data_IF_600382134198
#
_entry.id   IF_600382134198
#
_cell.length_a   1.000
_cell.length_b   1.000
_cell.length_c   1.000
_cell.angle_alpha   90.00
_cell.angle_beta   90.00
_cell.angle_gamma   90.00
#
_symmetry.space_group_name_H-M   'P 1'
#
loop_
_entity.id
_entity.type
_entity.pdbx_description
1 polymer ?
#
# COMPACT_ATOMS: atom_id res chain seq x y z
N UNK A 1 -5.72 -30.43 11.64
CA UNK A 1 -6.07 -29.28 12.26
C UNK A 1 -5.49 -28.07 11.61
N UNK A 2 -6.79 -27.56 11.30
CA UNK A 2 -6.71 -26.47 9.73
C UNK A 2 -6.02 -25.49 9.68
N UNK A 3 -5.22 -25.52 8.68
CA UNK A 3 -4.66 -23.89 8.86
C UNK A 3 -4.92 -22.79 8.46
N UNK A 4 -4.76 -21.50 9.46
CA UNK A 4 -6.10 -20.79 10.11
C UNK A 4 -6.49 -19.82 8.27
N UNK A 5 -7.25 -20.03 8.04
CA UNK A 5 -8.06 -18.67 7.71
C UNK A 5 -7.25 -17.47 8.29
N UNK A 6 -6.57 -17.03 7.36
CA UNK A 6 -5.69 -15.59 7.99
C UNK A 6 -6.01 -15.05 6.87
N UNK A 7 -6.62 -13.56 6.60
CA UNK A 7 -6.75 -12.73 5.45
C UNK A 7 -5.37 -12.11 5.53
N UNK A 8 -4.87 -12.05 4.34
CA UNK A 8 -3.16 -11.68 4.35
C UNK A 8 -3.01 -9.84 4.80
N UNK A 9 -4.17 -9.64 4.07
CA UNK A 9 -4.23 -8.10 4.39
C UNK A 9 -5.07 -7.37 5.18
N UNK A 10 -4.71 -6.46 6.12
CA UNK A 10 -5.43 -5.93 7.57
C UNK A 10 -4.84 -4.41 7.93
N UNK A 11 -5.97 -3.62 7.67
CA UNK A 11 -5.66 -2.43 7.58
C UNK A 11 -6.94 -1.42 8.62
N UNK A 12 -6.98 -0.83 9.90
CA UNK A 12 -7.85 0.24 10.37
C UNK A 12 -7.36 1.84 10.31
N UNK A 13 -8.89 1.73 10.83
CA UNK A 13 -8.92 3.51 11.09
C UNK A 13 -8.20 3.89 12.59
N UNK A 14 -7.29 4.67 13.14
CA UNK A 14 -7.31 5.04 14.52
C UNK A 14 -8.15 5.54 14.57
N UNK A 15 -9.11 6.46 14.35
CA UNK A 15 -10.06 7.41 14.86
C UNK A 15 -11.41 6.78 15.24
N UNK A 16 -11.52 5.74 14.54
CA UNK A 16 -13.10 5.50 14.77
C UNK A 16 -12.91 3.65 15.02
N UNK A 17 -11.78 3.20 14.76
CA UNK A 17 -11.77 1.73 15.23
C UNK A 17 -12.33 0.94 13.82
N UNK A 18 -12.85 1.55 12.76
CA UNK A 18 -13.38 0.76 11.94
C UNK A 18 -11.79 0.15 11.09
N UNK A 19 -12.32 -1.16 10.77
CA UNK A 19 -11.21 -2.25 10.09
C UNK A 19 -11.73 -2.83 9.17
N UNK A 20 -10.43 -3.35 8.25
CA UNK A 20 -11.27 -4.09 6.93
C UNK A 20 -9.88 -5.32 7.36
N UNK A 21 -10.80 -6.44 6.40
CA UNK A 21 -9.52 -7.56 6.61
C UNK A 21 -9.63 -8.06 4.57
N UNK A 22 -8.81 -8.29 4.39
CA UNK A 22 -8.91 -8.81 2.68
C UNK A 22 -7.99 -9.84 1.86
N UNK A 23 -8.32 -10.46 1.02
CA UNK A 23 -7.26 -11.07 0.39
C UNK A 23 -6.50 -10.51 -0.33
N UNK A 24 -6.59 -9.61 -0.88
CA UNK A 24 -6.02 -8.61 -2.09
C UNK A 24 -5.48 -7.31 -1.25
N UNK A 25 -4.17 -6.66 -1.80
CA UNK A 25 -4.06 -5.44 -1.09
C UNK A 25 -4.57 -4.04 -1.60
N UNK A 26 -5.13 -4.31 -2.40
CA UNK A 26 -5.78 -2.82 -3.25
C UNK A 26 -6.96 -2.87 -2.84
N UNK A 27 -7.81 -3.74 -2.11
CA UNK A 27 -8.73 -3.64 -1.47
C UNK A 27 -9.06 -2.73 0.03
N UNK A 28 -7.58 -2.92 0.58
CA UNK A 28 -7.04 -1.86 1.47
C UNK A 28 -7.12 -0.51 0.83
N UNK A 29 -6.69 -0.17 -0.38
CA UNK A 29 -6.91 1.27 -1.09
C UNK A 29 -8.27 1.92 -1.39
N UNK A 30 -8.76 0.57 -1.75
CA UNK A 30 -10.46 0.73 -1.76
C UNK A 30 -11.37 1.26 -0.54
N UNK A 31 -10.96 0.75 0.88
CA UNK A 31 -11.44 0.37 1.97
C UNK A 31 -10.93 2.42 2.30
N UNK A 32 -9.91 2.38 2.07
CA UNK A 32 -9.26 4.16 2.50
C UNK A 32 -9.88 4.82 2.00
N UNK A 33 -10.00 5.12 0.74
CA UNK A 33 -10.80 6.01 -0.33
C UNK A 33 -12.02 6.18 -0.06
N UNK A 34 -13.17 5.29 0.39
CA UNK A 34 -14.37 5.43 0.76
C UNK A 34 -14.37 6.11 2.55
N UNK A 35 -13.56 5.68 2.80
CA UNK A 35 -13.50 6.26 4.39
C UNK A 35 -12.78 7.34 4.63
N UNK A 36 -12.18 7.79 3.91
CA UNK A 36 -11.36 9.04 3.96
C UNK A 36 -12.04 9.69 2.81
N UNK A 37 -13.03 9.82 1.83
CA UNK A 37 -14.20 10.38 1.65
C UNK A 37 -15.53 10.90 2.21
N UNK A 38 -15.64 10.21 3.32
CA UNK A 38 -16.60 10.01 4.41
C UNK A 38 -16.41 10.69 5.64
N UNK A 39 -15.11 9.97 6.24
CA UNK A 39 -14.80 10.67 7.51
C UNK A 39 -13.89 11.87 7.96
N UNK A 40 -12.84 11.95 6.21
CA UNK A 40 -11.13 12.32 6.20
C UNK A 40 -10.32 11.65 7.26
N UNK A 41 -10.71 11.16 7.81
CA UNK A 41 -9.78 9.90 8.62
C UNK A 41 -8.96 9.77 7.64
N UNK A 42 -7.62 8.82 7.90
CA UNK A 42 -6.76 7.92 7.17
C UNK A 42 -6.59 6.43 8.16
N UNK A 43 -6.19 5.47 6.98
CA UNK A 43 -5.95 4.45 7.75
C UNK A 43 -4.67 3.66 7.46
N UNK A 44 -4.35 2.91 8.71
CA UNK A 44 -2.95 2.19 9.43
C UNK A 44 -3.22 0.49 8.37
N UNK A 45 -2.17 -0.10 8.45
CA UNK A 45 -1.81 -1.06 7.68
C UNK A 45 -1.25 -1.91 9.15
N UNK A 46 -2.16 -2.39 9.51
CA UNK A 46 -2.00 -3.77 10.76
C UNK A 46 -1.22 -5.35 10.12
N UNK A 47 -1.14 -5.48 9.26
CA UNK A 47 -1.06 -6.78 8.87
C UNK A 47 -0.88 -6.84 7.56
N UNK A 48 0.03 -6.78 6.31
CA UNK A 48 0.45 -6.92 5.00
C UNK A 48 1.62 -8.61 5.10
N UNK A 49 0.89 -9.53 4.56
CA UNK A 49 1.86 -10.80 5.06
C UNK A 49 2.17 -11.07 3.17
N UNK A 50 3.01 -10.28 3.02
CA UNK A 50 3.92 -10.49 1.86
C UNK A 50 5.30 -10.62 1.68
N UNK A 51 5.93 -11.76 0.77
CA UNK A 51 7.44 -11.68 1.00
C UNK A 51 7.94 -10.62 0.36
N UNK A 52 7.61 -9.65 -0.74
CA UNK A 52 8.24 -8.88 -1.38
C UNK A 52 8.40 -7.81 -0.54
N UNK A 53 7.04 -7.54 0.33
CA UNK A 53 7.30 -6.21 1.58
C UNK A 53 8.73 -6.79 2.58
N UNK A 54 8.89 -7.81 2.79
CA UNK A 54 10.01 -7.81 4.04
C UNK A 54 11.14 -7.63 3.74
N UNK A 55 11.11 -8.04 2.22
CA UNK A 55 12.64 -8.16 1.50
C UNK A 55 12.74 -6.79 1.04
N UNK A 56 12.07 -5.56 0.81
CA UNK A 56 12.65 -4.13 0.97
C UNK A 56 13.37 -3.60 1.48
N UNK A 57 14.14 -2.85 1.49
CA UNK A 57 14.90 -1.74 2.31
C UNK A 57 14.45 -0.86 2.95
N UNK A 58 14.49 -1.76 4.49
CA UNK A 58 14.31 -0.30 5.82
C UNK A 58 14.86 1.10 5.27
N UNK A 59 13.59 2.04 5.09
CA UNK A 59 14.29 3.26 5.25
C UNK A 59 14.48 4.28 4.33
N UNK A 60 14.47 2.91 2.47
CA UNK A 60 14.29 3.27 1.43
C UNK A 60 13.19 4.62 1.10
N UNK A 61 13.08 5.40 0.44
CA UNK A 61 12.78 5.93 -0.07
C UNK A 61 11.41 5.63 -0.69
N UNK A 62 9.79 5.89 -0.95
CA UNK A 62 9.22 6.06 -1.59
C UNK A 62 9.65 5.37 -3.84
N UNK A 63 10.44 5.88 -3.99
CA UNK A 63 10.78 5.22 -5.38
C UNK A 63 11.79 4.43 -5.29
N UNK A 64 12.45 4.17 -4.38
CA UNK A 64 13.27 2.93 -4.34
C UNK A 64 12.46 1.72 -4.20
N UNK A 65 11.49 2.02 -2.97
CA UNK A 65 10.26 0.77 -3.10
C UNK A 65 9.60 0.42 -4.01
N UNK A 66 8.97 1.40 -4.63
CA UNK A 66 8.53 0.77 -6.14
C UNK A 66 9.39 0.24 -7.04
N UNK A 67 10.93 0.47 -6.97
CA UNK A 67 11.67 -0.36 -8.02
C UNK A 67 12.03 -1.35 -7.49
N UNK A 68 12.30 -1.62 -5.95
CA UNK A 68 12.39 -2.87 -5.69
C UNK A 68 11.14 -4.11 -5.94
N UNK A 69 10.03 -3.38 -5.48
CA UNK A 69 9.03 -4.40 -5.41
C UNK A 69 8.64 -4.69 -6.56
N UNK A 70 9.23 -3.63 -7.55
CA UNK A 70 8.59 -3.55 -9.24
C UNK A 70 9.23 -4.90 -9.88
N UNK A 71 10.56 -5.49 -9.44
CA UNK A 71 11.04 -6.55 -9.77
C UNK A 71 10.32 -7.99 -10.17
N UNK A 72 9.44 -8.04 -9.23
CA UNK A 72 8.51 -9.00 -9.14
C UNK A 72 7.04 -8.48 -9.79
N UNK A 73 7.11 -7.20 -10.26
CA UNK A 73 5.73 -7.12 -10.82
C UNK A 73 5.54 -6.33 -12.26
N UNK A 74 5.44 -7.22 -13.34
CA UNK A 74 5.54 -6.29 -14.89
C UNK A 74 4.67 -5.76 -15.04
N UNK A 75 3.61 -5.85 -14.55
CA UNK A 75 2.51 -5.03 -14.74
C UNK A 75 2.30 -3.68 -13.80
N UNK A 76 3.50 -3.66 -12.59
CA UNK A 76 3.48 -2.28 -12.01
C UNK A 76 2.94 -2.83 -10.35
N UNK A 77 3.91 -2.09 -9.67
CA UNK A 77 3.09 -2.49 -8.36
C UNK A 77 1.80 -2.12 -7.38
N UNK A 78 1.29 -3.35 -7.06
CA UNK A 78 -0.04 -2.94 -6.47
C UNK A 78 0.21 -1.73 -5.66
N UNK A 79 -0.59 -0.77 -5.82
CA UNK A 79 -0.55 0.59 -4.77
C UNK A 79 -0.67 0.24 -3.35
N UNK A 80 -1.60 -1.01 -3.17
CA UNK A 80 -1.63 -1.77 -1.66
C UNK A 80 -0.31 -2.79 -0.85
N UNK A 81 0.25 -2.72 -2.06
CA UNK A 81 1.99 -2.99 -1.11
C UNK A 81 2.62 -1.89 -1.33
N UNK A 82 2.88 -1.04 -2.13
CA UNK A 82 3.56 0.12 -2.28
C UNK A 82 3.02 1.02 -0.64
N UNK A 83 1.79 0.72 -0.09
CA UNK A 83 1.30 1.55 1.06
C UNK A 83 1.81 0.77 2.32
N UNK A 84 1.39 -0.96 2.09
CA UNK A 84 1.93 -1.80 3.20
C UNK A 84 3.31 -1.27 3.41
N UNK A 85 4.11 -1.78 2.61
CA UNK A 85 5.88 -1.98 2.73
C UNK A 85 6.02 -0.04 3.19
N UNK A 86 5.98 1.09 2.65
CA UNK A 86 5.99 2.37 3.55
C UNK A 86 4.89 2.63 4.61
N UNK A 87 4.54 1.78 5.16
CA UNK A 87 3.43 1.50 6.17
C UNK A 87 4.48 0.95 7.57
N UNK A 88 5.45 -0.43 6.61
CA UNK A 88 6.00 -1.20 8.14
C UNK A 88 7.47 0.18 8.47
N UNK A 89 7.69 1.44 7.75
CA UNK A 89 8.17 2.53 7.73
C UNK A 89 7.54 3.97 8.54
N UNK A 90 6.56 3.35 9.06
CA UNK A 90 5.38 4.35 9.72
C UNK A 90 4.69 5.62 9.34
N UNK A 91 4.52 5.44 7.91
CA UNK A 91 3.76 6.04 7.01
C UNK A 91 2.39 5.51 6.51
N UNK A 92 1.81 6.34 6.97
CA UNK A 92 0.07 6.65 6.97
C UNK A 92 -0.32 5.97 5.15
N UNK A 93 -0.98 5.58 4.90
CA UNK A 93 -1.32 5.23 3.44
C UNK A 93 -1.67 6.63 2.97
N UNK A 94 -2.74 7.88 3.16
CA UNK A 94 -2.65 9.45 2.87
C UNK A 94 -1.48 9.56 2.53
N UNK A 95 -0.37 9.55 3.40
CA UNK A 95 0.82 10.36 3.15
C UNK A 95 1.36 9.64 1.71
N UNK A 96 1.22 8.20 1.88
CA UNK A 96 2.11 7.64 0.36
C UNK A 96 1.68 7.28 -0.63
N UNK A 97 0.09 7.99 -0.70
CA UNK A 97 -0.69 8.11 -1.93
C UNK A 97 -0.32 9.92 -2.68
N UNK A 98 -0.17 10.36 -1.43
CA UNK A 98 0.10 11.66 -1.71
C UNK A 98 1.28 12.46 -2.28
N UNK A 99 2.64 11.47 -1.89
CA UNK A 99 3.65 11.74 -2.26
C UNK A 99 4.01 10.53 -3.28
N UNK A 100 3.37 10.06 -4.25
CA UNK A 100 3.29 9.12 -5.28
C UNK A 100 2.46 10.11 -6.31
N UNK A 101 1.30 10.38 -5.82
CA UNK A 101 0.88 11.75 -6.89
C UNK A 101 2.35 12.85 -7.18
N UNK A 102 3.00 13.08 -6.10
CA UNK A 102 4.02 14.26 -6.57
C UNK A 102 5.23 13.64 -7.49
N UNK A 103 5.69 12.18 -7.11
CA UNK A 103 6.58 11.43 -8.44
C UNK A 103 5.75 11.28 -9.29
N UNK A 104 4.14 11.27 -9.68
CA UNK A 104 3.66 11.33 -10.73
C UNK A 104 4.00 12.67 -11.53
N UNK A 105 3.82 13.76 -10.79
CA UNK A 105 3.58 15.02 -11.57
C UNK A 105 5.18 15.44 -12.01
N UNK A 106 6.00 14.79 -11.57
CA UNK A 106 7.49 15.02 -11.83
C UNK A 106 8.12 14.06 -12.42
N UNK A 107 7.02 13.10 -13.32
CA UNK A 107 7.50 12.05 -14.12
C UNK A 107 8.48 10.60 -14.19
N UNK A 108 8.60 10.62 -12.32
CA UNK A 108 9.62 9.61 -11.30
C UNK A 108 9.11 7.91 -11.62
N UNK A 109 7.44 8.23 -11.50
CA UNK A 109 6.53 7.13 -11.44
C UNK A 109 5.44 7.26 -12.45
N UNK A 110 5.14 6.12 -12.64
CA UNK A 110 3.28 6.08 -13.72
C UNK A 110 2.83 4.95 -13.14
N UNK A 111 1.64 5.09 -13.80
CA UNK A 111 0.64 3.94 -13.07
C UNK A 111 0.45 3.25 -15.15
N UNK A 112 0.83 2.11 -14.86
CA UNK A 112 0.60 1.15 -15.82
C UNK A 112 -1.14 0.38 -16.18
N UNK A 113 -1.68 0.46 -14.90
CA UNK A 113 -2.72 -0.40 -14.78
C UNK A 113 -3.63 0.68 -13.89
N UNK A 114 -4.64 0.57 -13.90
CA UNK A 114 -5.43 1.19 -12.22
C UNK A 114 -5.42 0.65 -10.84
N UNK A 115 -4.47 1.46 -9.91
CA UNK A 115 -3.87 0.99 -9.08
C UNK A 115 -2.65 0.33 -9.26
N UNK A 116 -2.17 0.43 -9.84
CA UNK A 116 -0.68 -0.65 -9.89
C UNK A 116 0.48 1.04 -10.20
N UNK A 117 1.37 0.70 -9.72
CA UNK A 117 2.25 1.68 -10.05
C UNK A 117 3.70 1.27 -10.47
N UNK A 118 4.99 2.26 -11.45
CA UNK A 118 6.06 1.57 -11.99
C UNK A 118 6.94 2.62 -11.73
N UNK A 119 8.18 2.59 -11.69
CA UNK A 119 9.29 3.72 -11.68
C UNK A 119 10.13 3.58 -12.58
N UNK A 120 11.00 4.44 -12.76
CA UNK A 120 11.86 4.55 -13.68
C UNK A 120 13.46 4.91 -13.44
#
# INVERSE_FOLDING_TARGET
>A
MTEHDRTPFVASCPNCGERTETETPNEVIAFYRRHRSLTGHDVEWEIADDESIRETTEGADLKAVVLELGEDYEDGVPLGLVTAAMGEQGRTVSETLEDLRELRMTGHVWEPKDDHVSAF
#
